data_IF_025349723541
#
_entry.id   IF_025349723541
#
_cell.length_a   1.000
_cell.length_b   1.000
_cell.length_c   1.000
_cell.angle_alpha   90.00
_cell.angle_beta   90.00
_cell.angle_gamma   90.00
#
_symmetry.space_group_name_H-M   'P 1'
#
loop_
_entity.id
_entity.type
_entity.pdbx_description
1 polymer ?
#
# COMPACT_ATOMS: atom_id res chain seq x y z
N UNK A 1 -9.07 17.06 -3.39
CA UNK A 1 -9.80 16.17 -2.69
C UNK A 1 -9.49 14.68 -3.11
N UNK A 2 -9.60 14.38 -4.55
CA UNK A 2 -8.90 13.17 -5.12
C UNK A 2 -8.15 12.60 -4.37
N UNK A 3 -6.38 13.63 -4.59
CA UNK A 3 -5.32 13.32 -4.36
C UNK A 3 -5.05 13.14 -2.79
N UNK A 4 -6.03 13.88 -1.83
CA UNK A 4 -5.59 13.49 -0.38
C UNK A 4 -6.44 11.94 -0.17
N UNK A 5 -7.69 11.51 -0.63
CA UNK A 5 -8.17 10.35 -0.44
C UNK A 5 -6.76 9.13 -1.21
N UNK A 6 -6.20 9.41 -2.22
CA UNK A 6 -5.52 8.47 -3.05
C UNK A 6 -4.14 8.24 -1.89
N UNK A 7 -3.55 9.44 -1.55
CA UNK A 7 -2.71 9.17 -0.33
C UNK A 7 -2.74 8.80 1.14
N UNK A 8 -3.70 9.10 1.10
CA UNK A 8 -4.20 8.04 2.58
C UNK A 8 -4.59 6.91 2.75
N UNK A 9 -5.16 5.97 1.35
CA UNK A 9 -5.13 4.77 1.43
C UNK A 9 -3.62 3.68 0.82
N UNK A 10 -2.70 4.82 0.68
CA UNK A 10 -1.19 4.55 0.16
C UNK A 10 -0.78 4.38 1.91
N UNK A 11 -0.94 4.96 3.09
CA UNK A 11 -1.02 4.91 4.57
C UNK A 11 -1.07 3.47 4.71
N UNK A 12 -2.06 2.95 4.64
CA UNK A 12 -2.40 1.94 4.82
C UNK A 12 -0.75 0.68 4.99
N UNK A 13 -0.52 0.60 3.54
CA UNK A 13 0.75 -0.39 3.38
C UNK A 13 1.72 0.19 3.58
N UNK A 14 1.95 1.69 3.82
CA UNK A 14 3.27 2.13 4.87
C UNK A 14 3.24 2.29 6.31
N UNK A 15 2.01 1.93 7.20
CA UNK A 15 1.94 1.74 8.34
C UNK A 15 2.49 0.91 8.80
N UNK A 16 1.96 -0.64 7.79
CA UNK A 16 2.28 -1.82 7.61
C UNK A 16 3.89 -2.03 7.76
N UNK A 17 4.26 -1.77 6.41
CA UNK A 17 5.65 -1.59 6.06
C UNK A 17 6.72 -0.73 7.49
N UNK A 18 6.36 0.17 7.57
CA UNK A 18 6.83 0.83 8.92
C UNK A 18 7.26 0.00 10.31
N UNK A 19 5.81 -0.64 10.58
CA UNK A 19 5.84 -1.43 12.16
C UNK A 19 6.50 -2.52 11.90
N UNK A 20 6.52 -3.10 10.48
CA UNK A 20 7.10 -4.41 10.53
C UNK A 20 8.72 -4.03 10.80
N UNK A 21 8.90 -3.24 10.16
CA UNK A 21 10.94 -2.19 10.10
C UNK A 21 10.48 -2.06 11.66
N UNK A 22 10.29 -1.62 12.08
CA UNK A 22 10.10 -1.02 13.73
C UNK A 22 10.54 -2.37 14.43
N UNK A 23 9.73 -3.34 14.55
CA UNK A 23 10.16 -4.74 15.15
C UNK A 23 10.98 -5.26 14.26
N UNK A 24 11.97 -4.65 13.60
CA UNK A 24 13.44 -5.22 13.34
C UNK A 24 13.77 -6.18 12.15
N UNK A 25 12.56 -6.09 11.58
CA UNK A 25 11.98 -7.00 10.24
C UNK A 25 12.85 -6.43 9.00
N UNK A 26 13.72 -7.04 7.89
CA UNK A 26 14.13 -6.44 6.65
C UNK A 26 12.46 -6.34 5.44
N UNK A 27 12.76 -4.79 5.18
CA UNK A 27 10.96 -5.15 4.41
C UNK A 27 11.70 -3.96 2.97
N UNK A 28 10.87 -4.87 2.35
CA UNK A 28 10.92 -3.81 0.56
C UNK A 28 9.54 -3.57 0.83
N UNK A 29 9.48 -2.31 -0.12
CA UNK A 29 7.71 -1.81 -0.97
C UNK A 29 8.27 -1.70 -2.37
N UNK A 30 7.63 -2.39 -3.20
CA UNK A 30 7.03 -2.27 -4.47
C UNK A 30 6.15 -1.18 -4.58
N UNK A 31 6.28 -0.15 -5.44
CA UNK A 31 5.18 0.92 -5.82
C UNK A 31 4.76 0.21 -7.38
N UNK A 32 3.41 -0.29 -7.29
CA UNK A 32 3.12 -0.98 -8.42
C UNK A 32 2.22 0.38 -9.20
N UNK A 33 1.93 1.28 -8.52
CA UNK A 33 0.91 2.25 -8.54
C UNK A 33 1.63 3.59 -9.89
N UNK A 34 1.87 2.69 -10.65
CA UNK A 34 2.63 3.25 -11.79
C UNK A 34 2.10 4.72 -12.16
N UNK A 35 0.78 5.04 -12.35
CA UNK A 35 0.39 5.95 -13.33
C UNK A 35 0.00 7.00 -11.88
N UNK A 36 0.28 7.03 -10.81
CA UNK A 36 0.26 7.88 -9.76
C UNK A 36 1.36 7.39 -8.68
N UNK A 37 2.41 7.09 -8.76
CA UNK A 37 2.99 6.87 -7.52
C UNK A 37 3.73 8.09 -6.38
N UNK A 38 3.36 7.64 -4.99
CA UNK A 38 3.55 8.45 -3.92
C UNK A 38 4.22 8.27 -2.78
N UNK A 39 4.83 6.91 -3.30
CA UNK A 39 5.58 6.02 -1.80
C UNK A 39 7.07 6.97 -1.67
N UNK A 40 7.75 6.92 -3.00
CA UNK A 40 9.17 7.79 -3.22
C UNK A 40 8.73 9.44 -1.78
N UNK A 41 7.81 9.79 -2.56
CA UNK A 41 7.43 11.19 -1.62
C UNK A 41 7.05 11.03 -0.10
N UNK A 42 6.35 10.21 0.04
CA UNK A 42 6.21 9.82 1.47
C UNK A 42 7.77 9.46 2.42
N UNK A 43 8.55 8.32 1.89
CA UNK A 43 9.45 8.81 2.87
C UNK A 43 10.51 9.18 2.31
N UNK A 44 10.20 11.06 2.05
CA UNK A 44 11.36 11.30 1.11
C UNK A 44 12.50 11.30 0.23
N UNK A 45 12.31 9.99 -0.47
CA UNK A 45 13.00 9.28 -1.57
C UNK A 45 12.87 10.51 -2.84
N UNK A 46 13.66 11.23 -2.90
CA UNK A 46 14.30 11.63 -4.38
C UNK A 46 15.40 11.59 -5.04
N UNK A 47 16.38 10.38 -4.83
CA UNK A 47 17.40 10.46 -4.94
C UNK A 47 16.62 9.24 -6.57
N UNK A 48 17.44 9.44 -7.73
CA UNK A 48 17.49 8.30 -8.90
C UNK A 48 17.92 7.13 -8.45
N UNK A 49 17.26 5.98 -9.04
CA UNK A 49 17.79 4.36 -9.08
C UNK A 49 18.37 4.50 -10.14
N UNK A 50 19.70 4.30 -10.06
CA UNK A 50 20.53 3.38 -11.38
C UNK A 50 20.76 2.10 -11.23
N UNK A 51 20.57 1.80 -12.58
CA UNK A 51 20.87 -0.13 -12.83
C UNK A 51 22.31 0.24 -12.57
N UNK A 52 22.94 -0.98 -12.07
CA UNK A 52 24.63 -1.12 -12.65
C UNK A 52 24.65 -1.52 -13.75
N UNK A 53 25.76 -2.47 -14.46
CA UNK A 53 26.41 -2.52 -15.47
C UNK A 53 25.30 -3.74 -15.78
N UNK A 54 25.02 -4.63 -14.73
CA UNK A 54 24.30 -5.71 -15.35
C UNK A 54 23.19 -5.76 -15.77
N UNK A 55 22.51 -4.36 -15.44
CA UNK A 55 20.94 -3.75 -15.58
C UNK A 55 20.09 -4.05 -14.27
N UNK A 56 20.59 -4.76 -12.92
CA UNK A 56 20.40 -4.83 -11.49
C UNK A 56 20.09 -3.61 -10.92
N UNK A 57 18.60 -3.05 -10.66
CA UNK A 57 18.39 -1.96 -10.03
C UNK A 57 18.53 -2.21 -8.81
N UNK A 58 19.12 -1.05 -7.91
CA UNK A 58 19.80 -0.94 -6.64
C UNK A 58 18.40 0.01 -6.13
N UNK A 59 17.63 -0.77 -5.09
CA UNK A 59 16.69 0.13 -4.92
C UNK A 59 17.06 1.00 -3.78
N UNK A 60 15.99 2.31 -3.77
CA UNK A 60 16.51 3.47 -2.75
C UNK A 60 16.33 2.74 -1.16
N UNK A 61 17.77 3.08 -0.52
CA UNK A 61 17.26 2.91 0.66
C UNK A 61 16.73 3.98 2.01
N UNK A 62 15.91 3.83 2.68
CA UNK A 62 15.34 4.62 3.50
C UNK A 62 16.34 4.90 5.14
N UNK A 63 16.71 5.82 5.46
CA UNK A 63 17.46 5.97 7.20
C UNK A 63 16.90 5.02 7.95
N UNK A 64 16.13 4.22 7.63
CA UNK A 64 15.25 3.55 8.63
C UNK A 64 15.66 1.94 8.27
N UNK A 65 16.39 1.84 6.95
CA UNK A 65 16.74 0.68 5.99
C UNK A 65 15.47 -0.28 5.42
N UNK A 66 14.57 0.50 5.21
CA UNK A 66 13.06 0.02 4.44
C UNK A 66 13.91 0.54 2.70
N UNK A 67 13.80 -0.60 2.37
CA UNK A 67 13.80 -0.88 0.84
C UNK A 67 12.74 -0.61 -0.35
N UNK A 68 12.77 0.68 -1.54
CA UNK A 68 11.85 0.93 -2.11
C UNK A 68 12.02 1.32 -3.55
N UNK A 69 11.04 0.19 -4.39
CA UNK A 69 11.03 1.11 -5.42
C UNK A 69 10.08 1.22 -6.17
N UNK A 70 10.13 2.45 -6.82
CA UNK A 70 8.70 3.00 -7.94
C UNK A 70 9.58 3.72 -9.16
N UNK A 71 8.20 3.61 -10.24
CA UNK A 71 9.05 4.26 -11.07
C UNK A 71 9.10 5.86 -10.90
N UNK A 72 8.67 6.76 -10.43
CA UNK A 72 9.07 7.93 -10.43
C UNK A 72 11.09 7.95 -10.06
N UNK A 73 11.25 6.71 -9.34
CA UNK A 73 12.76 6.90 -8.97
C UNK A 73 13.59 6.59 -10.01
N UNK A 74 13.14 5.87 -11.11
CA UNK A 74 13.41 5.96 -12.48
C UNK A 74 13.74 7.24 -13.67
N UNK A 75 12.25 8.01 -13.23
CA UNK A 75 12.52 9.20 -14.11
C UNK A 75 13.11 10.36 -13.57
N UNK A 76 13.76 10.92 -15.37
CA UNK A 76 14.61 11.96 -15.13
C UNK A 76 14.03 13.23 -13.77
N UNK A 77 12.16 13.08 -13.88
CA UNK A 77 11.50 14.77 -13.44
C UNK A 77 10.35 13.52 -13.11
N UNK A 78 10.24 13.81 -11.57
CA UNK A 78 9.33 13.27 -11.41
C UNK A 78 7.72 13.94 -11.40
N UNK A 79 8.25 15.05 -12.00
CA UNK A 79 6.41 15.50 -13.33
C UNK A 79 6.13 15.25 -13.82
N UNK A 80 7.20 14.40 -15.20
CA UNK A 80 6.66 13.99 -16.08
C UNK A 80 5.45 12.76 -15.53
N UNK A 81 4.64 12.71 -16.64
CA UNK A 81 3.68 11.84 -16.51
C UNK A 81 3.39 10.73 -17.01
N UNK A 82 3.61 9.96 -16.45
CA UNK A 82 3.57 8.40 -17.23
C UNK A 82 2.61 7.69 -17.96
N UNK A 83 2.47 7.75 -19.68
CA UNK A 83 1.84 7.60 -20.35
C UNK A 83 1.94 6.27 -20.84
N UNK A 84 1.47 4.88 -19.85
CA UNK A 84 1.98 3.99 -20.21
C UNK A 84 0.44 2.95 -20.57
N UNK A 85 0.46 1.61 -21.71
CA UNK A 85 -0.36 1.18 -21.62
C UNK A 85 -0.45 0.04 -20.58
N UNK A 86 -1.30 -1.01 -19.96
CA UNK A 86 -1.25 -1.61 -19.45
C UNK A 86 -0.53 -2.71 -19.12
N UNK A 87 0.05 -3.24 -20.39
CA UNK A 87 1.10 -4.66 -20.80
C UNK A 87 2.42 -3.63 -20.28
N UNK A 88 2.73 -2.50 -20.58
CA UNK A 88 4.16 -1.75 -20.32
C UNK A 88 3.87 -2.00 -19.02
N UNK A 89 3.05 -1.28 -17.99
CA UNK A 89 3.15 -1.30 -16.81
C UNK A 89 3.26 -2.87 -16.29
N UNK A 90 2.61 -3.75 -16.42
CA UNK A 90 2.72 -5.19 -16.21
C UNK A 90 3.95 -5.43 -16.24
N UNK A 91 4.67 -5.37 -17.74
CA UNK A 91 5.93 -5.49 -17.54
C UNK A 91 7.51 -4.65 -16.74
N UNK A 92 7.00 -3.38 -16.28
CA UNK A 92 7.67 -2.81 -15.37
C UNK A 92 7.34 -3.34 -13.55
N UNK A 93 6.56 -4.04 -13.75
CA UNK A 93 6.33 -4.30 -12.51
C UNK A 93 7.10 -5.58 -12.44
N UNK A 94 7.41 -6.33 -13.52
CA UNK A 94 7.71 -7.93 -13.39
C UNK A 94 9.34 -7.68 -12.97
N UNK A 95 9.64 -6.46 -14.11
CA UNK A 95 11.22 -5.95 -13.92
C UNK A 95 11.29 -5.47 -12.56
N UNK A 96 10.51 -4.88 -11.57
CA UNK A 96 11.04 -4.56 -10.05
C UNK A 96 10.68 -5.54 -9.32
N UNK A 97 10.18 -6.61 -9.58
CA UNK A 97 10.47 -7.68 -8.73
C UNK A 97 11.76 -8.39 -9.57
N UNK A 98 11.96 -8.67 -10.62
CA UNK A 98 13.32 -9.38 -10.66
C UNK A 98 14.42 -9.11 -10.78
N UNK A 99 14.59 -7.51 -11.24
CA UNK A 99 15.67 -7.20 -11.39
C UNK A 99 15.98 -6.05 -10.58
N UNK A 100 15.60 -6.15 -9.57
CA UNK A 100 15.49 -5.35 -8.33
C UNK A 100 16.67 -6.11 -7.65
N UNK A 101 17.86 -5.74 -6.91
CA UNK A 101 18.76 -6.20 -6.24
C UNK A 101 18.44 -5.61 -4.19
N UNK A 102 16.82 -6.66 -4.50
CA UNK A 102 16.42 -7.04 -3.02
C UNK A 102 16.78 -7.10 -1.62
N UNK A 103 17.98 -8.14 -2.25
CA UNK A 103 19.19 -8.51 -0.93
C UNK A 103 18.37 -9.70 -0.05
N UNK A 104 18.55 -9.87 1.11
CA UNK A 104 17.51 -10.93 2.17
C UNK A 104 16.54 -9.45 3.05
N UNK A 105 15.35 -9.37 2.18
CA UNK A 105 14.18 -8.99 2.95
C UNK A 105 13.26 -10.06 3.68
N UNK A 106 12.73 -9.71 4.51
CA UNK A 106 11.44 -10.95 5.15
C UNK A 106 10.40 -10.69 4.75
N UNK A 107 9.81 -9.48 4.46
CA UNK A 107 8.93 -8.91 3.94
C UNK A 107 9.14 -7.72 2.78
N UNK A 108 8.21 -8.70 1.60
CA UNK A 108 7.95 -7.29 0.22
C UNK A 108 6.67 -6.41 0.50
N UNK A 109 6.26 -5.47 0.65
CA UNK A 109 5.12 -5.11 0.46
C UNK A 109 4.87 -4.21 -1.00
N UNK A 110 3.68 -4.70 -1.37
CA UNK A 110 3.33 -4.30 -3.38
C UNK A 110 2.45 -3.48 -3.17
N UNK A 111 2.13 -2.31 -3.56
CA UNK A 111 1.17 -1.09 -3.54
C UNK A 111 0.53 -1.13 -5.19
N UNK A 112 -0.47 -1.93 -4.67
CA UNK A 112 -1.21 -1.46 -6.07
C UNK A 112 -1.74 -0.92 -6.60
N UNK A 113 -2.52 -0.59 -7.66
CA UNK A 113 -3.47 0.68 -8.44
C UNK A 113 -5.04 -0.13 -7.71
N UNK A 114 -5.89 0.83 -7.79
CA UNK A 114 -7.32 0.32 -7.48
C UNK A 114 -7.67 -0.63 -8.75
N UNK A 115 -9.05 -1.39 -8.23
CA UNK A 115 -9.72 -2.43 -8.73
C UNK A 115 -8.81 -3.29 -9.37
N UNK A 116 -9.38 -4.41 -10.26
CA UNK A 116 -9.30 -5.37 -10.56
C UNK A 116 -8.77 -5.44 -11.52
N UNK A 117 -7.87 -4.56 -12.16
CA UNK A 117 -7.26 -4.52 -13.42
C UNK A 117 -6.07 -5.43 -14.16
N UNK A 118 -5.31 -4.69 -14.47
CA UNK A 118 -4.32 -5.64 -15.64
C UNK A 118 -2.74 -5.50 -14.66
N UNK A 119 -2.84 -4.58 -13.38
CA UNK A 119 -1.42 -4.75 -12.92
C UNK A 119 -1.77 -5.63 -11.37
N UNK A 120 -3.35 -5.57 -10.63
CA UNK A 120 -3.46 -6.80 -9.85
C UNK A 120 -3.07 -8.02 -10.13
N UNK A 121 -3.95 -8.45 -11.30
CA UNK A 121 -3.76 -9.75 -12.20
C UNK A 121 -2.36 -9.93 -12.80
N UNK A 122 -1.36 -9.22 -13.12
CA UNK A 122 -0.04 -8.80 -13.39
C UNK A 122 0.91 -9.53 -11.61
N UNK A 123 0.47 -9.13 -10.55
CA UNK A 123 1.07 -9.21 -9.70
C UNK A 123 0.74 -10.32 -9.12
N UNK A 124 -0.58 -10.95 -8.97
CA UNK A 124 -1.11 -12.22 -8.40
C UNK A 124 -0.36 -13.60 -9.50
N UNK A 125 -0.14 -13.30 -10.88
CA UNK A 125 0.34 -14.49 -12.06
C UNK A 125 1.88 -14.06 -11.84
N UNK A 126 2.86 -13.37 -11.44
CA UNK A 126 4.09 -13.08 -11.79
C UNK A 126 4.94 -13.32 -10.25
N UNK A 127 3.95 -12.60 -9.03
CA UNK A 127 4.65 -12.43 -8.14
C UNK A 127 4.56 -13.68 -7.23
N UNK A 128 5.23 -14.45 -6.29
CA UNK A 128 4.67 -15.37 -4.91
C UNK A 128 4.37 -14.69 -3.81
N UNK A 129 2.55 -14.38 -4.15
CA UNK A 129 2.17 -13.61 -2.86
C UNK A 129 1.52 -14.37 -2.14
N UNK A 130 2.03 -13.91 -0.73
CA UNK A 130 1.62 -14.81 0.09
C UNK A 130 0.11 -14.64 0.65
N UNK A 131 -0.67 -13.56 0.24
CA UNK A 131 -1.50 -13.02 0.60
C UNK A 131 -1.75 -11.75 0.61
N UNK A 132 -2.89 -11.70 0.91
CA UNK A 132 -3.20 -9.69 0.18
C UNK A 132 -4.06 -9.13 1.35
N UNK A 133 -4.47 -7.71 1.69
CA UNK A 133 -4.83 -7.15 2.58
C UNK A 133 -5.63 -6.22 1.47
N UNK A 134 -7.05 -6.10 1.29
CA UNK A 134 -8.19 -5.29 0.74
C UNK A 134 -8.51 -4.27 1.56
N UNK A 135 -7.62 -2.73 0.97
CA UNK A 135 -7.94 -1.65 1.55
C UNK A 135 -9.62 -1.02 1.62
N UNK A 136 -10.58 -0.83 1.85
CA UNK A 136 -12.02 -0.26 1.37
C UNK A 136 -12.33 1.16 2.28
N UNK A 137 -12.98 1.83 1.94
CA UNK A 137 -14.07 2.93 2.82
C UNK A 137 -15.46 2.72 3.07
N UNK A 138 -15.89 3.36 3.90
CA UNK A 138 -17.48 2.94 4.12
C UNK A 138 -18.66 3.41 3.52
N UNK A 139 -18.14 4.12 2.08
CA UNK A 139 -19.21 4.27 1.34
C UNK A 139 -19.79 2.76 1.03
N UNK A 140 -21.18 3.71 -0.13
CA UNK A 140 -21.80 1.87 -0.29
C UNK A 140 -21.44 1.28 -1.89
N UNK A 141 -20.71 2.20 -2.50
CA UNK A 141 -20.05 1.38 -3.67
C UNK A 141 -19.29 0.87 -3.92
N UNK A 142 -18.37 1.09 -2.56
CA UNK A 142 -17.29 0.44 -1.89
C UNK A 142 -17.39 -0.77 -2.04
N UNK A 143 -18.73 -1.58 -1.02
CA UNK A 143 -18.78 -2.97 -1.01
C UNK A 143 -18.23 -3.61 -2.05
N UNK A 144 -19.19 -3.46 -3.34
CA UNK A 144 -19.11 -4.30 -4.43
C UNK A 144 -17.18 -4.27 -4.93
N UNK A 145 -16.70 -3.16 -4.87
CA UNK A 145 -15.15 -3.18 -5.34
C UNK A 145 -14.50 -4.35 -4.61
N UNK A 146 -14.97 -4.37 -2.97
CA UNK A 146 -14.00 -5.56 -1.95
C UNK A 146 -14.72 -6.56 -2.17
N UNK A 147 -15.56 -7.13 -2.62
CA UNK A 147 -16.38 -8.75 -3.62
C UNK A 147 -15.83 -8.92 -4.57
N UNK A 148 -14.99 -8.05 -5.28
CA UNK A 148 -14.46 -7.91 -7.04
C UNK A 148 -13.59 -8.52 -6.39
N UNK A 149 -12.47 -7.92 -5.64
CA UNK A 149 -10.76 -8.06 -5.34
C UNK A 149 -10.93 -9.01 -4.59
N UNK A 150 -11.71 -9.83 -3.37
CA UNK A 150 -11.87 -11.14 -3.19
C UNK A 150 -12.25 -11.99 -3.94
N UNK A 151 -13.05 -12.00 -4.81
CA UNK A 151 -13.40 -12.86 -5.85
C UNK A 151 -12.50 -12.99 -6.74
N UNK A 152 -11.62 -12.25 -7.43
CA UNK A 152 -10.47 -11.99 -7.91
C UNK A 152 -8.97 -12.68 -7.50
N UNK A 153 -9.00 -12.44 -5.72
CA UNK A 153 -7.74 -13.37 -4.89
C UNK A 153 -8.08 -14.59 -4.85
N UNK A 154 -9.49 -14.97 -4.79
CA UNK A 154 -10.24 -16.58 -4.68
C UNK A 154 -10.08 -17.04 -6.23
N UNK A 155 -10.07 -16.72 -7.11
CA UNK A 155 -9.93 -17.13 -8.56
C UNK A 155 -8.41 -17.26 -9.01
N UNK A 156 -7.53 -16.80 -8.14
CA UNK A 156 -5.70 -16.87 -8.33
C UNK A 156 -5.65 -17.76 -7.55
N UNK A 157 -6.07 -18.62 -6.71
CA UNK A 157 -5.72 -18.73 -5.22
C UNK A 157 -4.85 -18.41 -4.10
N UNK A 158 -4.99 -16.54 -4.14
CA UNK A 158 -4.54 -15.65 -3.58
C UNK A 158 -4.98 -15.84 -1.96
N UNK A 159 -4.07 -16.07 -0.41
CA UNK A 159 -4.97 -16.20 0.70
C UNK A 159 -5.51 -14.78 0.83
N UNK A 160 -6.51 -14.03 1.25
CA UNK A 160 -7.42 -12.78 1.56
C UNK A 160 -6.69 -12.50 3.27
N UNK A 161 -5.83 -12.01 3.61
CA UNK A 161 -5.35 -11.76 5.18
C UNK A 161 -6.61 -11.00 5.63
N UNK A 162 -7.28 -10.26 5.35
CA UNK A 162 -8.50 -9.63 5.59
C UNK A 162 -8.47 -8.11 4.99
N UNK A 163 -9.37 -7.28 5.75
CA UNK A 163 -10.19 -5.89 5.55
C UNK A 163 -9.39 -5.10 6.34
N UNK A 164 -9.42 -4.12 5.70
CA UNK A 164 -8.98 -2.35 6.44
C UNK A 164 -9.40 -1.22 5.93
N UNK A 165 -10.08 -0.76 6.59
CA UNK A 165 -11.73 0.48 6.53
C UNK A 165 -10.59 1.98 7.00
N UNK A 166 -10.20 2.72 5.79
CA UNK A 166 -9.95 3.46 6.34
C UNK A 166 -10.75 4.96 6.35
N UNK A 167 -10.72 6.08 6.40
CA UNK A 167 -11.48 6.76 6.52
C UNK A 167 -12.79 6.35 7.45
N UNK A 168 -12.75 5.64 8.24
CA UNK A 168 -13.66 5.53 9.61
C UNK A 168 -14.95 5.95 9.70
N UNK A 169 -13.95 6.99 10.53
CA UNK A 169 -14.25 8.27 11.45
C UNK A 169 -13.24 9.45 11.55
N UNK A 170 -13.76 10.53 11.70
CA UNK A 170 -13.15 11.48 12.08
C UNK A 170 -13.03 11.71 13.37
N UNK A 171 -11.89 12.33 14.54
CA UNK A 171 -11.93 12.65 15.67
C UNK A 171 -11.85 13.67 15.77
N UNK A 172 -13.46 14.25 16.49
CA UNK A 172 -13.31 15.86 16.86
C UNK A 172 -12.51 16.05 17.75
N UNK A 173 -11.51 17.49 17.13
CA UNK A 173 -10.11 17.86 18.31
C UNK A 173 -10.21 18.16 19.64
N UNK A 174 -11.69 19.11 19.61
CA UNK A 174 -12.04 19.74 20.83
C UNK A 174 -12.52 18.52 22.10
N UNK A 175 -13.68 17.73 21.58
CA UNK A 175 -14.16 16.85 22.48
C UNK A 175 -13.27 15.72 21.96
N UNK A 176 -13.18 14.65 21.51
CA UNK A 176 -12.41 13.62 21.33
C UNK A 176 -13.73 12.71 20.45
N UNK A 177 -15.26 13.23 19.96
CA UNK A 177 -16.26 12.61 19.63
C UNK A 177 -15.95 11.81 18.21
N UNK A 178 -16.31 10.74 17.69
CA UNK A 178 -15.71 10.20 16.47
C UNK A 178 -17.16 10.80 15.81
N UNK A 179 -16.92 11.39 14.54
CA UNK A 179 -17.58 11.69 13.64
C UNK A 179 -17.79 10.42 12.52
N UNK A 180 -18.65 10.11 11.43
CA UNK A 180 -18.90 8.96 10.56
C UNK A 180 -19.27 10.27 9.30
N UNK A 181 -18.32 10.48 8.62
CA UNK A 181 -18.36 11.43 7.71
C UNK A 181 -18.31 10.72 6.83
N UNK A 182 -18.65 9.70 6.40
CA UNK A 182 -18.79 8.77 4.79
C UNK A 182 -20.12 8.13 5.36
N UNK A 183 -21.07 8.09 6.65
CA UNK A 183 -22.30 7.22 6.66
C UNK A 183 -21.74 6.56 7.71
N UNK A 184 -22.42 5.07 8.22
CA UNK A 184 -22.40 3.78 9.02
C UNK A 184 -21.19 2.86 8.11
N UNK A 185 -20.35 2.37 8.52
CA UNK A 185 -19.51 1.49 8.18
C UNK A 185 -20.38 -0.20 8.15
N UNK A 186 -20.04 -0.49 7.29
CA UNK A 186 -20.57 -2.05 6.78
C UNK A 186 -19.24 -3.09 6.69
N UNK A 187 -18.81 -2.09 7.30
CA UNK A 187 -17.26 -3.73 6.84
C UNK A 187 -17.03 -4.84 7.84
N UNK A 188 -17.94 -4.75 9.07
CA UNK A 188 -17.60 -6.10 9.88
C UNK A 188 -18.72 -6.81 9.43
N UNK A 189 -19.90 -6.50 8.83
CA UNK A 189 -21.22 -7.12 7.58
C UNK A 189 -20.33 -7.95 6.89
N UNK A 190 -19.49 -7.49 5.79
CA UNK A 190 -18.53 -8.05 4.76
C UNK A 190 -17.60 -8.37 4.80
N UNK A 191 -16.73 -8.35 6.30
CA UNK A 191 -15.24 -9.35 6.44
C UNK A 191 -16.31 -10.23 7.21
N UNK A 192 -17.57 -10.58 7.60
CA UNK A 192 -18.37 -11.82 8.07
C UNK A 192 -18.67 -12.30 7.14
N UNK A 193 -19.18 -11.67 6.10
CA UNK A 193 -19.95 -12.58 4.50
C UNK A 193 -18.79 -13.63 3.89
N UNK A 194 -17.68 -12.79 3.97
CA UNK A 194 -16.69 -12.95 3.15
C UNK A 194 -15.44 -14.11 4.27
N UNK A 195 -15.97 -14.05 5.17
CA UNK A 195 -15.02 -14.87 5.71
C UNK A 195 -14.13 -14.34 6.60
N UNK A 196 -13.74 -13.48 6.42
CA UNK A 196 -12.21 -12.75 6.69
C UNK A 196 -12.06 -11.67 7.51
N UNK A 197 -11.16 -11.42 8.84
CA UNK A 197 -10.99 -10.51 9.51
C UNK A 197 -11.09 -9.27 9.14
N UNK A 198 -11.42 -8.60 10.02
CA UNK A 198 -11.20 -6.75 9.90
C UNK A 198 -9.66 -6.32 10.71
N UNK A 199 -8.96 -6.13 9.87
CA UNK A 199 -7.43 -5.53 10.79
C UNK A 199 -7.33 -4.48 11.12
N UNK A 200 -8.02 -3.59 10.90
CA UNK A 200 -8.52 -1.96 11.39
C UNK A 200 -9.34 -0.92 10.55
N UNK A 201 -9.76 -0.17 11.43
CA UNK A 201 -10.38 1.06 10.91
C UNK A 201 -9.51 2.44 11.22
N UNK A 202 -8.94 2.82 10.14
CA UNK A 202 -8.46 4.11 10.42
C UNK A 202 -9.36 5.54 10.04
N UNK A 203 -8.91 6.66 11.40
CA UNK A 203 -9.68 7.71 10.65
C UNK A 203 -9.07 8.30 9.94
N UNK A 204 -9.82 9.01 9.63
CA UNK A 204 -9.31 10.57 8.64
C UNK A 204 -8.72 11.66 9.83
N UNK A 205 -7.45 11.70 9.54
CA UNK A 205 -6.28 12.43 9.94
C UNK A 205 -5.58 13.53 9.15
N UNK A 206 -5.57 14.44 9.73
CA UNK A 206 -5.17 15.92 8.19
C UNK A 206 -3.70 15.40 8.57
N UNK A 207 -3.02 15.02 10.03
CA UNK A 207 -1.64 15.56 10.34
C UNK A 207 -1.12 14.37 9.57
N UNK A 208 -1.74 13.62 8.93
CA UNK A 208 -0.59 12.14 8.44
C UNK A 208 -0.39 13.14 6.65
N UNK A 209 -1.20 13.78 6.72
CA UNK A 209 -0.65 14.73 4.86
C UNK A 209 0.18 15.43 5.65
N UNK A 210 0.11 16.22 6.04
CA UNK A 210 1.41 17.10 6.86
C UNK A 210 2.77 16.58 6.87
N UNK A 211 2.50 15.17 7.19
CA UNK A 211 3.66 14.17 7.90
C UNK A 211 4.21 13.93 6.37
N UNK A 212 3.20 13.18 5.43
CA UNK A 212 4.01 12.44 4.50
C UNK A 212 4.47 13.76 3.66
N UNK A 213 3.90 15.30 3.70
CA UNK A 213 4.70 16.21 2.79
C UNK A 213 6.25 16.75 3.15
N UNK A 214 6.69 16.23 4.36
CA UNK A 214 7.52 16.10 4.93
C UNK A 214 9.05 14.91 4.78
N UNK A 215 8.03 13.80 3.86
CA UNK A 215 8.94 13.16 4.16
C UNK A 215 9.27 12.06 4.87
N UNK A 216 8.59 12.31 6.26
CA UNK A 216 8.67 11.79 7.59
C UNK A 216 7.62 10.84 8.22
N UNK A 217 7.09 9.44 7.35
CA UNK A 217 6.41 9.17 7.71
C UNK A 217 6.78 8.32 9.04
N UNK A 218 8.14 7.72 8.78
CA UNK A 218 8.53 6.61 10.16
C UNK A 218 7.93 7.23 11.48
N UNK A 219 7.89 8.52 12.14
CA UNK A 219 7.83 9.29 12.91
C UNK A 219 6.28 8.63 13.65
N UNK A 220 5.72 8.33 12.46
CA UNK A 220 4.04 8.28 13.26
C UNK A 220 3.67 7.16 13.86
N UNK A 221 3.53 7.24 15.24
CA UNK A 221 3.43 5.73 15.92
C UNK A 221 1.63 6.43 16.24
N UNK A 222 1.03 4.48 15.73
CA UNK A 222 -0.36 4.60 16.42
C UNK A 222 -0.28 2.79 16.06
N UNK A 223 -2.08 2.56 16.48
CA UNK A 223 -1.68 1.34 17.09
C UNK A 223 -3.18 0.65 16.01
N UNK A 224 -3.47 1.32 14.82
CA UNK A 224 -4.71 1.20 14.16
C UNK A 224 -4.74 0.23 13.61
N UNK A 225 -3.47 -0.42 13.10
CA UNK A 225 -3.20 -1.69 12.03
C UNK A 225 -2.19 -2.71 13.20
N UNK A 226 -2.26 -2.70 14.32
CA UNK A 226 -1.98 -4.01 15.34
C UNK A 226 -2.43 -4.95 15.08
N UNK A 227 -3.40 -5.41 14.70
CA UNK A 227 -3.86 -6.89 14.52
C UNK A 227 -3.40 -7.23 13.00
N UNK A 228 -3.01 -6.28 12.05
CA UNK A 228 -2.87 -6.35 10.70
C UNK A 228 -1.22 -7.21 10.73
N UNK A 229 -0.41 -6.44 11.67
CA UNK A 229 0.97 -6.66 11.92
C UNK A 229 1.18 -7.81 12.40
N UNK A 230 0.06 -8.25 13.83
CA UNK A 230 -0.28 -9.73 13.68
C UNK A 230 -0.12 -10.82 13.07
N UNK A 231 -1.01 -10.65 12.23
CA UNK A 231 -1.24 -11.27 10.98
C UNK A 231 -0.20 -11.76 10.05
N UNK A 232 0.34 -10.54 10.15
CA UNK A 232 1.56 -10.66 8.87
C UNK A 232 2.58 -11.43 9.60
N UNK A 233 3.21 -11.28 10.95
CA UNK A 233 3.95 -11.95 11.81
C UNK A 233 3.83 -13.79 11.83
N UNK A 234 2.74 -13.81 11.08
CA UNK A 234 2.57 -15.68 10.98
C UNK A 234 2.14 -16.10 10.00
N UNK A 235 2.25 -15.74 8.66
CA UNK A 235 3.08 -16.06 7.66
C UNK A 235 3.97 -16.19 7.46
#
# INVERSE_FOLDING_TARGET
LHLSIRRQRQMCIRDRAVNMAKKGYKVGILDADITGPSIPKMFGAHDQILGDENGLMHPYETKEGIKLISVNLLMDNEEDPVIWRGPVIAGVVKQFWNETAWGDIDYLFVDMPPGTGDVPLTVFQSLPVDGIVIVTSPQELVNMIVKKAYNMAEAMHITVLGVVENFSYLKCPDCGKEIKLFGESHIDEIAKELSVPVLGKLPLDTSYAAIADKGDFYSIENDHLAKATEVLEHI
#
